data_IF_700138362430
#
_entry.id   IF_700138362430
#
_cell.length_a   1.000
_cell.length_b   1.000
_cell.length_c   1.000
_cell.angle_alpha   90.00
_cell.angle_beta   90.00
_cell.angle_gamma   90.00
#
_symmetry.space_group_name_H-M   'P 1'
#
loop_
_entity.id
_entity.type
_entity.pdbx_description
1 polymer ?
#
# COMPACT_ATOMS: atom_id res chain seq x y z
N UNK A 1 -15.18 -4.26 35.46
CA UNK A 1 -16.13 -5.24 34.89
C UNK A 1 -17.51 -4.94 34.30
N UNK A 2 -18.27 -4.48 34.84
CA UNK A 2 -19.66 -3.74 34.96
C UNK A 2 -19.47 -3.43 33.25
N UNK A 3 -18.89 -2.35 33.21
CA UNK A 3 -18.76 -1.28 32.10
C UNK A 3 -18.40 -2.49 30.67
N UNK A 4 -17.87 -3.63 31.09
CA UNK A 4 -16.88 -4.33 30.14
C UNK A 4 -17.74 -5.37 29.70
N UNK A 5 -18.86 -5.82 30.49
CA UNK A 5 -19.88 -6.56 30.48
C UNK A 5 -20.86 -6.15 29.41
N UNK A 6 -21.45 -4.84 30.00
CA UNK A 6 -22.12 -4.34 29.22
C UNK A 6 -21.92 -3.55 28.17
N UNK A 7 -20.31 -3.49 27.24
CA UNK A 7 -20.40 -3.21 25.77
C UNK A 7 -20.34 -4.16 25.62
N UNK A 8 -19.77 -5.53 26.08
CA UNK A 8 -19.30 -6.69 25.30
C UNK A 8 -20.61 -7.10 24.65
N UNK A 9 -22.11 -7.05 25.89
CA UNK A 9 -23.14 -7.71 25.48
C UNK A 9 -23.79 -6.68 24.31
N UNK A 10 -23.79 -5.44 24.31
CA UNK A 10 -24.46 -4.62 23.40
C UNK A 10 -23.79 -4.73 22.04
N UNK A 11 -22.10 -5.24 21.59
CA UNK A 11 -21.88 -5.77 21.00
C UNK A 11 -21.99 -6.91 20.22
N UNK A 12 -22.87 -8.11 21.14
CA UNK A 12 -22.89 -9.29 20.76
C UNK A 12 -24.54 -9.24 20.62
N UNK A 13 -25.12 -8.16 21.24
CA UNK A 13 -26.87 -8.39 20.82
C UNK A 13 -27.20 -7.34 19.66
N UNK A 14 -26.51 -6.71 19.14
CA UNK A 14 -26.45 -5.50 18.06
C UNK A 14 -25.73 -5.99 16.96
N UNK A 15 -25.78 -6.70 15.83
CA UNK A 15 -25.12 -6.80 15.09
C UNK A 15 -25.55 -6.41 13.40
N UNK A 16 -25.02 -6.18 12.78
CA UNK A 16 -23.46 -5.80 12.73
C UNK A 16 -22.63 -4.51 13.74
N UNK A 17 -21.62 -4.55 14.36
CA UNK A 17 -21.24 -3.31 15.05
C UNK A 17 -19.49 -3.72 14.56
N UNK A 18 -19.06 -2.08 14.91
CA UNK A 18 -17.92 -2.01 14.25
C UNK A 18 -17.09 -1.23 15.41
N UNK A 19 -15.99 -2.00 15.29
CA UNK A 19 -15.05 -0.67 15.83
C UNK A 19 -13.70 0.24 14.79
N UNK A 20 -14.44 1.02 15.15
CA UNK A 20 -13.15 2.18 14.73
C UNK A 20 -11.88 2.87 15.73
N UNK A 21 -10.69 2.99 15.32
CA UNK A 21 -9.47 3.72 15.78
C UNK A 21 -8.65 4.05 14.74
N UNK A 22 -7.20 4.64 15.61
CA UNK A 22 -6.36 5.09 14.78
C UNK A 22 -5.24 5.26 16.11
N UNK A 23 -4.31 6.59 16.12
CA UNK A 23 -3.32 6.74 17.16
C UNK A 23 -3.38 5.70 18.42
N UNK A 24 -4.73 6.02 19.57
CA UNK A 24 -5.10 5.39 20.37
C UNK A 24 -4.73 4.04 20.75
N UNK A 25 -5.13 3.39 19.52
CA UNK A 25 -4.56 1.57 19.54
C UNK A 25 -3.32 1.36 19.24
N UNK A 26 -2.55 2.12 18.33
CA UNK A 26 -1.65 1.85 17.55
C UNK A 26 -0.20 2.20 18.37
N UNK A 27 -0.24 3.36 19.20
CA UNK A 27 0.89 4.45 19.35
C UNK A 27 1.27 3.61 20.82
N UNK A 28 1.55 2.21 21.01
CA UNK A 28 1.79 1.54 22.37
C UNK A 28 3.00 0.57 21.86
N UNK A 29 3.40 0.07 22.22
CA UNK A 29 4.52 -0.79 22.69
C UNK A 29 3.92 -2.00 22.55
N UNK A 30 2.50 -2.55 22.71
CA UNK A 30 1.88 -3.30 22.27
C UNK A 30 1.05 -3.12 21.35
N UNK A 31 1.06 -2.55 20.45
CA UNK A 31 0.13 -1.56 19.70
C UNK A 31 -0.24 -2.95 18.65
N UNK A 32 0.63 -4.03 18.35
CA UNK A 32 -0.04 -5.14 17.33
C UNK A 32 -0.65 -5.94 18.08
N UNK A 33 -0.61 -6.28 19.81
CA UNK A 33 -1.34 -7.07 19.96
C UNK A 33 -2.86 -6.55 20.46
N UNK A 34 -2.65 -5.21 20.61
CA UNK A 34 -4.23 -4.44 20.53
C UNK A 34 -5.21 -4.11 19.38
N UNK A 35 -4.44 -3.69 18.28
CA UNK A 35 -4.87 -4.14 16.82
C UNK A 35 -5.39 -5.26 16.78
N UNK A 36 -4.79 -6.54 16.90
CA UNK A 36 -4.93 -7.92 16.74
C UNK A 36 -6.11 -8.53 17.57
N UNK A 37 -6.50 -7.68 18.92
CA UNK A 37 -7.20 -8.34 19.98
C UNK A 37 -8.67 -7.94 19.17
N UNK A 38 -8.63 -6.78 18.68
CA UNK A 38 -10.40 -5.74 17.94
C UNK A 38 -10.39 -6.15 16.88
N UNK A 39 -9.61 -6.76 15.59
CA UNK A 39 -10.06 -8.06 14.77
C UNK A 39 -10.54 -9.23 15.21
N UNK A 40 -9.71 -10.07 15.98
CA UNK A 40 -10.67 -11.50 16.49
C UNK A 40 -11.65 -10.99 16.77
N UNK A 41 -11.91 -9.53 17.80
CA UNK A 41 -12.91 -9.54 18.38
C UNK A 41 -14.29 -9.61 17.14
N UNK A 42 -14.06 -8.53 15.94
CA UNK A 42 -14.57 -8.98 14.84
C UNK A 42 -15.17 -9.82 14.81
N UNK A 43 -13.86 -10.89 14.40
CA UNK A 43 -14.88 -12.52 13.30
C UNK A 43 -15.13 -13.10 14.75
N UNK A 44 -15.01 -12.70 15.91
CA UNK A 44 -16.17 -14.04 16.93
C UNK A 44 -17.37 -13.20 16.76
N UNK A 45 -17.90 -12.00 16.64
CA UNK A 45 -19.02 -11.03 16.23
C UNK A 45 -19.22 -11.54 15.04
N UNK A 46 -19.05 -12.35 14.13
CA UNK A 46 -19.42 -12.49 12.38
C UNK A 46 -19.69 -11.42 11.77
N UNK A 47 -18.89 -10.11 12.37
CA UNK A 47 -19.01 -8.75 11.42
C UNK A 47 -17.90 -8.27 10.23
N UNK A 48 -16.87 -9.41 10.49
CA UNK A 48 -16.17 -8.77 9.23
C UNK A 48 -16.76 -8.80 7.26
N UNK A 49 -16.67 -8.65 6.91
CA UNK A 49 -17.13 -8.47 5.47
C UNK A 49 -18.68 -7.94 5.52
N UNK A 50 -19.08 -7.82 6.86
CA UNK A 50 -21.22 -7.05 6.63
C UNK A 50 -20.72 -5.56 6.75
N UNK A 51 -21.73 -5.06 5.42
CA UNK A 51 -22.03 -3.79 6.01
C UNK A 51 -22.13 -3.17 7.38
N UNK A 52 -21.39 -2.05 7.53
CA UNK A 52 -21.89 -1.22 9.11
C UNK A 52 -20.61 -1.78 9.84
N UNK A 53 -20.18 -3.55 9.53
CA UNK A 53 -19.43 -3.99 11.00
C UNK A 53 -17.99 -3.61 10.36
N UNK A 54 -17.22 -4.93 10.68
CA UNK A 54 -15.80 -4.52 10.66
C UNK A 54 -15.24 -3.63 11.40
N UNK A 55 -13.77 -3.55 11.19
CA UNK A 55 -12.75 -2.94 11.87
C UNK A 55 -12.48 -1.21 10.72
N UNK A 56 -13.03 -0.47 11.44
CA UNK A 56 -12.78 1.01 10.69
C UNK A 56 -11.48 1.78 10.46
N UNK A 57 -10.00 1.55 10.30
CA UNK A 57 -8.90 2.00 10.93
C UNK A 57 -8.58 3.49 9.98
N UNK A 58 -9.31 4.86 11.05
CA UNK A 58 -8.94 5.83 10.16
C UNK A 58 -7.79 6.33 10.00
N UNK A 59 -7.14 6.77 9.01
CA UNK A 59 -6.04 7.13 8.58
C UNK A 59 -5.74 8.41 8.89
N UNK A 60 -4.72 9.12 9.11
CA UNK A 60 -4.02 10.30 9.15
C UNK A 60 -3.97 11.06 8.08
N UNK A 61 -2.61 11.78 6.96
CA UNK A 61 -2.74 12.45 6.14
C UNK A 61 -3.85 11.77 4.99
N UNK A 62 -3.84 12.85 4.63
CA UNK A 62 -4.89 12.64 3.16
C UNK A 62 -4.84 11.33 2.14
N UNK A 63 -3.25 11.18 2.26
CA UNK A 63 -2.77 10.32 1.43
C UNK A 63 -1.80 9.14 1.98
N UNK A 64 -2.02 8.94 3.37
CA UNK A 64 -1.08 8.10 3.65
C UNK A 64 -1.06 6.53 3.34
N UNK A 65 -2.72 6.18 3.16
CA UNK A 65 -2.66 4.95 2.65
C UNK A 65 -2.11 4.72 0.97
N UNK A 66 -2.38 5.52 0.45
CA UNK A 66 -1.68 5.55 -0.94
C UNK A 66 -0.07 5.93 -0.45
N UNK A 67 0.36 6.60 -0.21
CA UNK A 67 1.79 6.54 0.44
C UNK A 67 2.23 4.77 0.73
N UNK A 68 1.65 4.16 1.48
CA UNK A 68 2.09 2.67 2.42
C UNK A 68 1.59 2.13 1.00
N UNK A 69 0.59 2.43 0.31
CA UNK A 69 0.58 1.33 -1.07
C UNK A 69 1.27 1.59 -2.08
N UNK A 70 2.24 2.57 -2.37
CA UNK A 70 3.22 2.88 -3.00
C UNK A 70 4.60 2.93 -2.93
N UNK A 71 4.30 2.96 -1.57
CA UNK A 71 6.00 1.74 -1.04
C UNK A 71 7.14 2.97 -0.80
N UNK A 72 7.13 4.01 0.05
CA UNK A 72 7.94 4.46 0.62
C UNK A 72 8.32 3.93 1.62
N UNK A 73 8.49 2.76 1.94
CA UNK A 73 8.11 1.77 2.73
C UNK A 73 9.59 1.19 3.10
N UNK A 74 9.63 0.97 4.68
CA UNK A 74 11.57 0.62 4.82
C UNK A 74 11.53 -1.11 4.17
N UNK A 75 10.36 -1.92 4.30
CA UNK A 75 10.11 -3.35 4.82
C UNK A 75 9.64 -4.21 3.12
N UNK A 76 9.27 -3.14 2.54
CA UNK A 76 8.26 -3.73 1.19
C UNK A 76 8.58 -2.66 -0.11
N UNK A 77 8.36 -3.48 -1.11
CA UNK A 77 8.67 -2.94 -2.54
C UNK A 77 6.93 -2.02 -2.78
N UNK A 78 6.76 -1.62 -3.75
CA UNK A 78 5.29 -0.92 -4.03
C UNK A 78 3.85 -2.37 -4.12
N UNK A 79 2.83 -1.94 -4.05
CA UNK A 79 1.84 -2.83 -4.17
C UNK A 79 2.22 -4.28 -2.42
N UNK A 80 2.83 -3.62 -1.65
CA UNK A 80 3.02 -4.67 -0.61
C UNK A 80 3.81 -6.28 -1.29
N UNK A 81 4.70 -5.84 -2.05
CA UNK A 81 5.73 -7.10 -2.38
C UNK A 81 6.66 -6.92 -1.54
N UNK A 82 7.43 -8.49 -1.15
CA UNK A 82 8.13 -8.19 -0.31
C UNK A 82 9.58 -8.22 -0.67
N UNK A 83 10.83 -7.41 0.01
CA UNK A 83 12.09 -7.54 -0.72
C UNK A 83 12.75 -8.46 -1.06
N UNK A 84 12.30 -9.40 -2.07
CA UNK A 84 12.72 -11.03 -2.24
C UNK A 84 12.88 -10.42 -3.80
N UNK A 85 13.78 -11.28 -4.13
CA UNK A 85 14.63 -11.12 -5.86
C UNK A 85 13.45 -11.52 -6.91
N UNK A 86 12.56 -12.26 -6.48
CA UNK A 86 11.71 -12.20 -7.59
C UNK A 86 10.30 -11.33 -7.28
N UNK A 87 10.70 -10.55 -6.20
CA UNK A 87 9.73 -9.21 -6.44
C UNK A 87 10.65 -8.21 -6.95
N UNK A 88 11.79 -7.88 -6.93
CA UNK A 88 12.45 -6.88 -7.28
C UNK A 88 12.50 -6.91 -8.84
N UNK A 89 12.52 -8.57 -9.38
CA UNK A 89 12.65 -8.68 -10.99
C UNK A 89 10.80 -8.54 -11.56
N UNK A 90 9.57 -8.47 -10.74
CA UNK A 90 8.86 -8.36 -11.52
C UNK A 90 8.46 -6.70 -11.23
N UNK A 91 8.89 -5.95 -10.35
CA UNK A 91 9.27 -4.26 -10.14
C UNK A 91 10.41 -3.47 -11.43
N UNK A 92 11.49 -4.28 -11.62
CA UNK A 92 12.52 -4.06 -12.66
C UNK A 92 11.77 -4.57 -14.11
N UNK A 93 11.04 -5.71 -14.21
CA UNK A 93 9.76 -5.86 -15.72
C UNK A 93 9.17 -4.37 -15.74
N UNK A 94 7.93 -4.31 -14.38
CA UNK A 94 7.26 -2.68 -14.61
C UNK A 94 8.15 -2.25 -14.82
N UNK A 95 9.03 -1.07 -14.48
CA UNK A 95 9.73 0.09 -14.94
C UNK A 95 10.44 0.18 -16.18
N UNK A 96 10.42 -1.61 -16.86
CA UNK A 96 11.72 -1.47 -18.13
C UNK A 96 12.99 -0.78 -17.87
N UNK A 97 13.34 -1.35 -16.74
CA UNK A 97 15.04 -1.45 -15.82
C UNK A 97 15.65 -2.83 -16.15
N UNK A 98 16.58 -2.44 -16.54
CA UNK A 98 17.48 -3.63 -16.09
C UNK A 98 17.64 -4.13 -14.46
N UNK A 99 17.07 -5.39 -14.13
CA UNK A 99 17.27 -5.70 -12.49
C UNK A 99 18.70 -6.10 -12.62
N UNK A 100 20.03 -6.34 -12.90
CA UNK A 100 21.25 -5.75 -12.85
C UNK A 100 22.02 -4.64 -12.13
N UNK A 101 21.14 -3.75 -13.19
CA UNK A 101 21.54 -2.34 -13.34
C UNK A 101 20.70 -1.74 -11.54
N UNK A 102 19.58 -2.22 -11.58
CA UNK A 102 19.08 -1.96 -10.18
C UNK A 102 19.88 -2.95 -8.86
N UNK A 103 20.00 -3.60 -8.97
CA UNK A 103 20.88 -4.66 -7.86
C UNK A 103 22.20 -3.55 -7.80
N UNK A 104 22.93 -3.48 -8.61
CA UNK A 104 23.76 -2.21 -9.15
C UNK A 104 24.22 -0.91 -7.98
N UNK A 105 22.78 -0.69 -7.56
CA UNK A 105 22.78 0.68 -6.76
C UNK A 105 22.75 0.27 -5.68
N UNK A 106 22.65 -0.77 -4.99
CA UNK A 106 22.83 -1.32 -4.05
C UNK A 106 24.18 -1.57 -3.62
N UNK A 107 24.83 -1.58 -2.12
CA UNK A 107 25.91 -2.00 -1.77
C UNK A 107 26.26 -3.39 -1.93
N UNK A 108 25.24 -3.56 -1.83
CA UNK A 108 25.38 -5.41 -1.71
C UNK A 108 23.78 -5.99 -1.88
N UNK A 109 23.68 -7.24 -2.78
CA UNK A 109 22.33 -7.62 -2.58
C UNK A 109 21.60 -8.40 -1.41
N UNK A 110 22.06 -8.40 -0.16
CA UNK A 110 21.95 -8.55 1.11
C UNK A 110 21.17 -7.42 1.37
N UNK A 111 21.78 -6.19 1.17
CA UNK A 111 20.92 -4.92 1.32
C UNK A 111 20.05 -4.59 0.70
N UNK A 112 20.05 -4.91 -0.57
CA UNK A 112 18.84 -4.67 -1.52
C UNK A 112 17.67 -5.42 -1.06
N UNK A 113 17.93 -6.73 0.16
CA UNK A 113 16.72 -7.56 0.61
C UNK A 113 16.54 -7.33 1.59
N UNK A 114 17.07 -6.16 2.63
CA UNK A 114 17.09 -6.64 3.85
C UNK A 114 15.84 -5.42 3.78
N UNK A 115 15.17 -5.22 5.13
CA UNK A 115 14.31 -3.90 5.64
C UNK A 115 14.92 -2.53 5.77
N UNK A 116 14.98 -1.48 5.40
CA UNK A 116 15.29 -0.45 6.06
C UNK A 116 15.23 0.46 7.23
N UNK A 117 16.11 1.57 7.65
CA UNK A 117 15.78 2.15 8.90
C UNK A 117 14.31 2.66 8.97
N UNK A 118 13.69 2.88 10.03
CA UNK A 118 12.33 2.88 9.84
C UNK A 118 12.55 4.72 10.26
N UNK A 119 11.59 5.35 10.08
CA UNK A 119 11.27 7.06 10.44
C UNK A 119 11.69 7.05 11.86
N UNK A 120 11.21 6.38 12.60
CA UNK A 120 11.10 6.60 14.00
C UNK A 120 13.17 6.09 14.77
N UNK A 121 13.36 5.38 14.01
CA UNK A 121 14.63 4.91 14.11
C UNK A 121 15.99 5.27 13.29
N UNK A 122 15.75 5.98 12.43
CA UNK A 122 16.63 6.94 11.53
C UNK A 122 18.06 7.40 12.29
N UNK A 123 17.74 8.08 13.86
CA UNK A 123 18.57 8.53 14.66
C UNK A 123 19.76 7.85 15.31
N UNK A 124 19.09 6.35 15.11
CA UNK A 124 20.27 5.01 16.16
C UNK A 124 21.22 4.94 14.66
N UNK A 125 20.58 4.87 13.50
CA UNK A 125 21.77 5.00 12.12
C UNK A 125 22.57 5.95 11.77
N UNK A 126 22.60 7.26 13.02
CA UNK A 126 23.69 8.34 12.85
C UNK A 126 24.01 8.38 14.45
N UNK A 127 23.70 7.72 15.21
CA UNK A 127 24.08 7.84 17.10
C UNK A 127 24.66 6.95 17.26
N UNK A 128 24.73 5.14 16.62
CA UNK A 128 24.23 4.54 17.44
C UNK A 128 25.53 3.65 17.07
N UNK A 129 26.28 2.70 17.94
CA UNK A 129 27.73 1.82 17.41
C UNK A 129 27.24 0.84 15.77
N UNK A 130 27.67 0.76 15.46
CA UNK A 130 27.47 -0.29 14.27
C UNK A 130 26.92 -1.24 14.43
N UNK A 131 27.69 -2.07 15.42
CA UNK A 131 27.55 -3.35 16.22
C UNK A 131 26.47 -3.14 16.31
N UNK A 132 25.49 -2.14 16.51
CA UNK A 132 23.93 -2.54 17.25
C UNK A 132 22.79 -2.47 16.07
N UNK A 133 23.36 -1.70 15.00
CA UNK A 133 22.24 -1.78 14.02
C UNK A 133 22.34 -2.80 13.17
N UNK A 134 21.40 -3.48 12.79
CA UNK A 134 21.02 -4.92 11.43
C UNK A 134 21.43 -4.32 10.37
N UNK A 135 21.79 -2.96 9.95
CA UNK A 135 22.39 -2.26 8.50
C UNK A 135 23.16 -1.99 8.51
N UNK A 136 24.45 -2.52 8.37
CA UNK A 136 25.46 -1.28 8.12
C UNK A 136 25.17 0.30 7.83
N UNK A 137 25.97 0.78 9.07
CA UNK A 137 25.74 2.56 9.17
C UNK A 137 26.34 3.21 8.59
N UNK A 138 26.05 4.14 8.19
CA UNK A 138 26.55 5.10 6.73
C UNK A 138 25.38 6.07 6.93
N UNK A 139 24.73 6.33 7.35
CA UNK A 139 23.65 7.20 7.46
C UNK A 139 24.40 8.93 7.66
N UNK A 140 24.82 9.63 6.54
CA UNK A 140 25.28 10.80 6.52
C UNK A 140 24.52 11.48 6.26
N UNK A 141 23.13 11.18 5.48
CA UNK A 141 23.01 12.24 4.66
C UNK A 141 21.17 11.87 4.93
N UNK A 142 20.13 13.08 5.25
CA UNK A 142 18.77 12.53 5.10
C UNK A 142 17.75 13.85 4.43
N UNK A 143 16.75 13.34 3.46
CA UNK A 143 15.87 14.07 2.71
C UNK A 143 14.51 13.64 3.42
N UNK A 144 14.27 15.33 4.29
CA UNK A 144 12.98 15.25 4.93
C UNK A 144 11.87 15.81 3.61
N UNK A 145 11.39 14.87 3.06
CA UNK A 145 9.86 15.07 2.03
C UNK A 145 8.70 15.19 2.04
N UNK A 146 7.72 16.33 2.13
CA UNK A 146 7.19 16.47 2.92
C UNK A 146 6.89 16.07 4.72
N UNK A 147 7.21 15.93 5.07
CA UNK A 147 7.51 15.39 6.56
C UNK A 147 8.49 16.17 7.32
N UNK A 148 7.98 16.39 8.88
CA UNK A 148 8.41 16.63 9.99
C UNK A 148 8.56 15.92 11.20
N UNK A 149 9.71 16.00 11.86
CA UNK A 149 9.76 15.46 13.22
C UNK A 149 9.42 15.62 14.31
N UNK A 150 8.41 16.76 14.28
CA UNK A 150 7.31 16.83 15.18
C UNK A 150 6.30 15.79 15.25
N UNK A 151 5.74 14.70 14.91
CA UNK A 151 5.12 13.67 14.95
C UNK A 151 6.06 12.45 15.61
N UNK A 152 7.26 12.30 16.34
CA UNK A 152 7.85 11.51 16.58
C UNK A 152 8.43 11.75 18.22
N UNK A 153 8.73 11.31 19.15
CA UNK A 153 9.46 11.18 20.45
C UNK A 153 10.36 11.29 20.95
N UNK A 154 11.64 11.55 20.03
CA UNK A 154 12.97 11.64 20.36
C UNK A 154 13.77 12.65 19.93
N UNK A 155 13.01 14.12 20.19
CA UNK A 155 13.13 15.50 19.90
C UNK A 155 14.65 15.38 19.87
N UNK A 156 15.00 16.01 20.81
CA UNK A 156 16.29 15.65 21.80
C UNK A 156 17.79 15.54 21.23
N UNK A 157 17.42 14.05 20.66
CA UNK A 157 18.09 13.29 20.04
C UNK A 157 18.27 13.28 18.96
N UNK A 158 17.04 13.69 17.85
CA UNK A 158 17.18 14.29 16.69
C UNK A 158 18.04 15.59 16.48
N UNK A 159 18.07 15.78 17.44
CA UNK A 159 19.17 17.73 17.05
C UNK A 159 20.44 16.91 17.22
N UNK A 160 20.66 16.05 17.99
CA UNK A 160 22.15 15.61 18.51
C UNK A 160 22.98 14.77 17.16
N UNK A 161 21.79 14.20 16.52
CA UNK A 161 21.96 13.35 14.91
C UNK A 161 21.89 14.43 13.61
N UNK A 162 21.22 15.08 13.93
CA UNK A 162 21.23 16.61 13.05
C UNK A 162 22.64 16.78 12.87
N UNK A 163 23.06 17.39 14.14
CA UNK A 163 24.66 17.64 14.14
C UNK A 163 25.44 17.34 13.27
N UNK A 164 25.04 15.74 13.19
CA UNK A 164 26.54 14.70 12.59
C UNK A 164 26.14 14.38 11.31
N UNK A 165 25.04 14.68 10.92
CA UNK A 165 24.91 14.74 9.02
C UNK A 165 25.94 15.64 8.70
N UNK A 166 26.73 15.20 7.57
CA UNK A 166 27.12 16.06 5.86
C UNK A 166 26.06 16.65 5.52
N UNK A 167 25.07 15.80 5.16
CA UNK A 167 23.88 16.64 4.46
C UNK A 167 22.31 16.58 5.05
N UNK A 168 21.60 17.92 4.99
CA UNK A 168 20.16 17.64 5.58
C UNK A 168 19.13 18.11 3.78
N UNK A 169 18.60 18.03 3.42
CA UNK A 169 17.87 18.49 2.31
C UNK A 169 15.95 18.16 3.26
N UNK A 170 15.54 19.34 2.83
CA UNK A 170 14.15 19.54 3.39
C UNK A 170 13.35 20.27 2.36
N UNK A 171 12.23 19.55 1.77
CA UNK A 171 11.50 19.57 0.69
C UNK A 171 9.97 19.69 1.31
N UNK A 172 9.72 20.99 0.58
CA UNK A 172 8.54 21.47 1.43
C UNK A 172 7.67 22.59 1.19
N UNK A 173 6.55 22.73 0.84
CA UNK A 173 5.95 23.76 0.63
C UNK A 173 6.15 25.25 1.73
N UNK A 174 6.17 24.53 2.49
CA UNK A 174 6.99 25.62 4.09
C UNK A 174 7.77 25.56 5.04
N UNK A 175 7.90 26.50 5.52
CA UNK A 175 9.10 26.28 6.64
C UNK A 175 8.70 24.94 7.47
N UNK A 176 9.01 24.07 7.43
CA UNK A 176 8.87 23.08 8.29
C UNK A 176 9.41 22.79 9.72
N UNK A 177 9.01 21.57 10.62
CA UNK A 177 10.14 22.13 12.05
C UNK A 177 11.20 21.31 11.62
N UNK A 178 11.83 20.44 10.83
CA UNK A 178 12.75 20.03 10.42
C UNK A 178 13.39 21.15 10.30
N UNK A 179 13.38 21.88 9.37
CA UNK A 179 13.96 23.23 9.05
C UNK A 179 14.34 23.81 10.42
N UNK A 180 13.41 24.22 11.01
CA UNK A 180 13.78 25.46 12.09
C UNK A 180 14.42 24.67 12.78
N UNK A 181 14.53 23.26 13.43
CA UNK A 181 15.27 22.25 14.10
C UNK A 181 16.73 22.16 13.23
N UNK A 182 16.47 22.03 12.42
CA UNK A 182 18.04 22.14 11.56
C UNK A 182 19.32 23.64 11.51
N UNK A 183 17.95 24.51 11.55
CA UNK A 183 19.01 25.77 11.58
C UNK A 183 18.88 26.48 13.03
N UNK A 184 18.57 25.44 14.16
CA UNK A 184 19.16 25.67 15.43
C UNK A 184 20.40 25.43 15.75
N UNK A 185 20.92 24.09 14.91
CA UNK A 185 21.98 23.82 15.39
C UNK A 185 23.34 23.30 14.00
N UNK A 186 22.73 24.33 12.63
CA UNK A 186 23.50 24.00 11.43
C UNK A 186 23.39 25.43 10.76
N UNK A 187 24.81 25.91 10.22
CA UNK A 187 24.76 27.21 9.09
C UNK A 187 24.85 26.47 7.54
N UNK A 188 25.43 25.54 7.48
CA UNK A 188 25.85 24.74 6.56
C UNK A 188 25.48 23.52 5.95
N UNK A 189 25.47 22.58 4.63
CA UNK A 189 25.02 21.49 4.56
C UNK A 189 23.47 21.14 4.70
N UNK A 190 22.49 22.21 4.94
CA UNK A 190 21.15 22.50 4.91
C UNK A 190 20.44 22.70 3.47
N UNK A 191 19.81 22.10 3.01
CA UNK A 191 18.96 22.64 1.96
C UNK A 191 17.34 22.85 2.12
N UNK A 192 17.16 24.27 1.96
CA UNK A 192 15.45 24.05 2.02
C UNK A 192 14.99 24.09 0.48
N UNK A 193 14.42 22.94 -0.49
CA UNK A 193 14.00 23.15 -1.94
C UNK A 193 12.47 23.45 -1.42
N UNK A 194 12.21 24.90 -2.12
CA UNK A 194 10.48 24.79 -2.07
C UNK A 194 9.64 23.85 -3.42
N UNK A 195 8.98 23.19 -2.27
CA UNK A 195 7.60 21.93 -3.03
C UNK A 195 6.14 23.01 -3.63
N UNK A 196 5.68 22.69 -4.77
CA UNK A 196 4.58 23.03 -4.47
C UNK A 196 3.32 22.57 -3.70
N UNK A 197 2.03 23.06 -3.25
CA UNK A 197 1.08 22.24 -2.59
C UNK A 197 0.18 21.78 -3.65
N UNK A 198 -0.62 20.48 -3.21
CA UNK A 198 -1.55 19.98 -3.35
C UNK A 198 -2.92 20.77 -4.86
N UNK A 199 -2.47 21.93 -4.28
CA UNK A 199 -3.27 23.19 -5.57
C UNK A 199 -2.56 23.08 -6.49
N UNK A 200 -1.12 23.25 -6.73
CA UNK A 200 -0.18 23.82 -7.68
C UNK A 200 0.22 22.61 -8.22
N UNK A 201 -0.11 21.10 -7.90
CA UNK A 201 0.11 19.55 -8.50
C UNK A 201 -1.31 19.59 -9.07
N UNK A 202 -1.28 18.25 -9.69
CA UNK A 202 -2.34 17.14 -9.76
C UNK A 202 -1.92 15.86 -9.89
N UNK A 203 -2.77 14.96 -9.94
CA UNK A 203 -2.42 13.52 -9.72
C UNK A 203 -3.75 12.40 -8.65
N UNK A 204 -2.88 11.59 -8.18
CA UNK A 204 -4.23 10.70 -7.56
C UNK A 204 -4.09 10.49 -5.79
N UNK A 205 -5.13 10.59 -5.11
CA UNK A 205 -4.91 10.37 -3.67
C UNK A 205 -5.69 9.23 -3.66
N UNK A 206 -5.13 8.47 -2.41
CA UNK A 206 -5.68 6.59 -2.15
C UNK A 206 -6.19 7.41 -0.64
N UNK A 207 -8.09 7.66 -0.32
CA UNK A 207 -8.33 8.07 0.52
C UNK A 207 -8.39 6.41 1.75
N UNK A 208 -8.52 6.95 3.17
CA UNK A 208 -8.89 5.96 4.42
C UNK A 208 -10.00 4.33 3.85
N UNK A 209 -11.30 4.98 3.59
CA UNK A 209 -11.27 3.94 2.48
C UNK A 209 -10.91 3.13 0.83
N UNK A 210 -9.99 3.14 1.20
CA UNK A 210 -9.32 2.52 -0.28
C UNK A 210 -9.46 3.05 -1.46
N UNK A 211 -10.74 4.35 -1.51
CA UNK A 211 -11.21 5.08 -2.97
C UNK A 211 -9.79 5.95 -3.55
N UNK A 212 -9.71 5.85 -4.21
CA UNK A 212 -8.51 7.01 -5.02
C UNK A 212 -9.41 7.93 -5.93
N UNK A 213 -8.92 9.12 -5.44
CA UNK A 213 -9.46 10.39 -6.27
C UNK A 213 -8.54 11.34 -7.03
N UNK A 214 -8.69 11.69 -7.97
CA UNK A 214 -8.25 12.50 -9.55
C UNK A 214 -7.78 13.74 -8.91
N UNK A 215 -6.92 14.37 -8.80
CA UNK A 215 -6.75 15.93 -7.69
C UNK A 215 -6.28 16.53 -9.38
N UNK A 216 -7.28 18.00 -9.48
CA UNK A 216 -6.58 18.77 -10.47
C UNK A 216 -5.63 19.86 -10.15
N UNK A 217 -4.96 20.43 -11.02
CA UNK A 217 -3.86 21.82 -10.99
C UNK A 217 -4.79 22.76 -10.78
N UNK A 218 -5.25 23.82 -9.67
CA UNK A 218 -6.01 24.84 -9.41
C UNK A 218 -4.88 25.81 -9.64
N UNK A 219 -3.79 26.32 -9.21
CA UNK A 219 -3.09 27.08 -9.74
C UNK A 219 -1.85 27.51 -10.42
N UNK A 220 -0.88 27.74 -10.81
CA UNK A 220 0.33 27.32 -11.14
C UNK A 220 1.29 27.31 -9.86
N UNK A 221 2.43 26.40 -9.61
CA UNK A 221 3.14 26.73 -8.85
C UNK A 221 3.70 27.97 -8.29
N UNK A 222 3.65 28.87 -7.13
CA UNK A 222 4.05 29.88 -6.69
C UNK A 222 5.64 29.95 -7.00
N UNK A 223 6.03 31.44 -7.15
CA UNK A 223 7.67 31.67 -7.61
C UNK A 223 8.40 30.51 -8.15
N UNK A 224 9.30 30.12 -7.35
CA UNK A 224 10.68 29.43 -7.78
C UNK A 224 9.81 27.67 -7.08
N UNK A 225 8.58 27.85 -6.01
CA UNK A 225 8.11 26.33 -6.29
C UNK A 225 7.71 25.44 -7.02
N UNK A 226 8.30 23.91 -7.14
CA UNK A 226 8.04 22.93 -8.25
C UNK A 226 7.66 21.78 -7.55
N UNK A 227 6.55 21.38 -8.62
CA UNK A 227 5.58 19.76 -8.14
C UNK A 227 6.67 18.87 -7.84
N UNK A 228 6.53 18.09 -7.05
CA UNK A 228 7.66 17.34 -6.54
C UNK A 228 7.68 16.33 -7.24
N UNK A 229 7.45 15.48 -8.25
CA UNK A 229 7.42 15.22 -9.76
C UNK A 229 8.88 15.63 -10.24
N UNK A 230 8.48 16.97 -10.64
CA UNK A 230 9.79 18.05 -11.52
C UNK A 230 10.82 18.03 -10.41
N UNK A 231 10.94 17.95 -8.99
CA UNK A 231 12.04 18.05 -8.29
C UNK A 231 12.53 16.77 -8.13
N UNK A 232 12.01 15.53 -8.10
CA UNK A 232 12.77 14.04 -8.43
C UNK A 232 13.33 14.28 -9.48
N UNK A 233 12.61 14.24 -10.67
CA UNK A 233 13.64 13.63 -12.08
C UNK A 233 14.51 14.76 -12.09
N UNK A 234 14.76 16.11 -11.19
CA UNK A 234 16.21 17.02 -11.24
C UNK A 234 17.04 16.56 -10.73
N UNK A 235 16.78 15.73 -9.64
CA UNK A 235 17.55 15.01 -9.12
C UNK A 235 18.24 13.67 -9.54
N UNK A 236 17.47 12.79 -10.01
CA UNK A 236 17.88 11.77 -10.93
C UNK A 236 18.32 12.17 -12.21
N UNK A 237 17.91 13.62 -12.61
CA UNK A 237 19.15 13.78 -14.05
C UNK A 237 20.29 13.94 -13.79
N UNK A 238 20.48 15.09 -12.17
CA UNK A 238 21.80 14.89 -11.81
C UNK A 238 22.89 13.81 -11.38
N UNK A 239 22.04 13.29 -10.51
CA UNK A 239 22.85 11.39 -9.83
C UNK A 239 22.61 11.11 -11.35
N UNK A 240 22.33 11.06 -12.55
CA UNK A 240 22.84 9.96 -13.79
C UNK A 240 22.04 8.81 -13.93
N UNK A 241 20.43 9.12 -13.60
CA UNK A 241 19.82 7.88 -13.51
C UNK A 241 18.40 8.45 -14.26
N UNK A 242 18.26 9.71 -14.90
CA UNK A 242 17.31 10.00 -15.22
C UNK A 242 16.27 9.67 -16.42
N UNK A 243 17.02 8.51 -17.28
CA UNK A 243 16.67 8.11 -17.94
C UNK A 243 15.57 6.97 -17.90
N UNK A 244 16.27 6.37 -16.95
CA UNK A 244 15.90 5.22 -16.10
C UNK A 244 14.29 5.24 -15.12
N UNK A 245 14.96 6.37 -14.36
CA UNK A 245 13.17 7.31 -14.02
C UNK A 245 12.26 7.25 -14.96
N UNK A 246 12.53 7.66 -15.72
CA UNK A 246 11.31 8.00 -16.80
C UNK A 246 11.16 7.16 -18.09
N UNK A 247 11.91 5.85 -17.80
CA UNK A 247 11.60 4.89 -18.69
C UNK A 247 10.30 4.56 -19.59
N UNK A 248 9.27 5.19 -19.10
CA UNK A 248 7.46 4.83 -19.60
C UNK A 248 6.49 5.84 -19.34
N UNK A 249 7.60 7.09 -18.98
CA UNK A 249 6.59 8.39 -18.60
C UNK A 249 7.42 9.52 -19.50
N UNK A 250 6.28 10.27 -19.99
CA UNK A 250 6.43 11.27 -20.89
C UNK A 250 6.71 12.59 -20.16
N UNK A 251 7.80 13.22 -20.79
CA UNK A 251 8.11 14.48 -20.40
C UNK A 251 8.05 15.49 -21.01
N UNK A 252 7.07 16.53 -20.28
CA UNK A 252 6.47 17.64 -20.49
C UNK A 252 7.41 18.98 -20.06
N UNK A 253 7.26 19.97 -20.74
CA UNK A 253 7.55 21.35 -20.40
C UNK A 253 6.93 21.99 -19.10
N UNK A 254 7.22 22.16 -17.74
CA UNK A 254 6.88 23.23 -17.43
C UNK A 254 6.43 25.08 -17.88
N UNK A 255 5.99 26.04 -17.16
CA UNK A 255 6.06 27.61 -18.23
C UNK A 255 7.01 27.95 -17.54
N UNK A 256 7.99 27.58 -16.87
CA UNK A 256 9.95 28.03 -16.46
C UNK A 256 10.61 27.08 -17.23
N UNK A 257 10.01 26.04 -18.00
CA UNK A 257 11.42 25.06 -18.82
C UNK A 257 12.03 23.73 -18.35
N UNK A 258 11.46 23.81 -16.67
CA UNK A 258 11.80 22.75 -16.64
C UNK A 258 11.11 21.63 -17.44
N UNK A 259 11.99 19.90 -16.88
CA UNK A 259 11.28 18.83 -17.36
C UNK A 259 10.30 17.86 -16.54
N UNK A 260 9.30 18.08 -16.58
CA UNK A 260 8.04 17.55 -15.59
C UNK A 260 7.77 16.25 -16.40
N UNK A 261 8.09 15.23 -15.38
CA UNK A 261 7.27 14.05 -15.52
C UNK A 261 5.54 13.96 -15.59
N UNK A 262 4.96 13.38 -16.19
CA UNK A 262 3.75 13.36 -16.76
C UNK A 262 2.77 12.36 -15.72
N UNK A 263 1.86 12.84 -14.75
CA UNK A 263 1.58 12.30 -13.70
C UNK A 263 0.55 11.08 -13.84
N UNK A 264 -0.18 10.68 -15.23
CA UNK A 264 -0.83 9.76 -15.41
C UNK A 264 -0.51 8.95 -16.09
N UNK A 265 0.90 8.69 -16.40
CA UNK A 265 1.50 7.82 -16.88
C UNK A 265 2.50 7.18 -15.90
N UNK A 266 3.16 7.31 -14.47
CA UNK A 266 3.20 7.41 -13.59
C UNK A 266 2.04 6.85 -12.75
N UNK A 267 0.86 7.08 -13.02
CA UNK A 267 0.04 6.20 -12.24
C UNK A 267 -0.59 5.05 -13.01
N UNK A 268 -0.35 5.26 -14.61
CA UNK A 268 -0.41 3.95 -15.12
C UNK A 268 0.70 2.48 -14.89
N UNK A 269 1.80 3.29 -14.70
CA UNK A 269 2.83 2.54 -14.57
C UNK A 269 2.94 1.87 -12.93
N UNK A 270 2.53 2.66 -11.76
CA UNK A 270 1.34 2.04 -10.55
C UNK A 270 1.00 0.85 -11.29
N UNK A 271 0.17 1.32 -11.70
CA UNK A 271 -1.42 0.27 -11.86
C UNK A 271 -0.79 -1.30 -12.47
N UNK A 272 0.16 -1.06 -13.80
CA UNK A 272 1.08 -2.04 -13.74
C UNK A 272 1.68 -3.19 -13.31
N UNK A 273 1.60 -2.78 -12.03
CA UNK A 273 2.76 -3.14 -11.32
C UNK A 273 1.99 -3.72 -9.84
N UNK A 274 0.92 -3.02 -9.67
CA UNK A 274 0.45 -3.43 -8.24
C UNK A 274 -0.73 -4.42 -7.77
N UNK A 275 -0.17 -5.57 -8.19
CA UNK A 275 -1.45 -6.79 -8.13
C UNK A 275 -1.62 -7.65 -7.12
N UNK A 276 -0.78 -7.42 -6.46
CA UNK A 276 -1.48 -8.32 -4.78
C UNK A 276 -2.56 -7.48 -4.57
N UNK A 277 -3.06 -6.29 -4.52
CA UNK A 277 -3.65 -5.24 -3.72
C UNK A 277 -4.81 -5.09 -4.70
N UNK A 278 -4.99 -5.30 -5.84
CA UNK A 278 -5.66 -4.61 -6.91
C UNK A 278 -5.87 -3.33 -7.42
N UNK A 279 -4.56 -2.78 -7.30
CA UNK A 279 -4.81 -1.38 -7.29
C UNK A 279 -3.94 -1.02 -8.90
N UNK A 280 -4.75 -1.99 -9.80
CA UNK A 280 -4.24 -2.25 -11.23
C UNK A 280 -5.47 -1.36 -12.08
N UNK A 281 -6.90 -1.77 -11.54
CA UNK A 281 -8.26 -1.01 -12.78
C UNK A 281 -8.06 0.36 -12.70
N UNK A 282 -7.20 1.14 -12.27
CA UNK A 282 -7.46 2.23 -11.57
C UNK A 282 -7.38 3.37 -12.52
N UNK A 283 -7.20 3.44 -14.18
CA UNK A 283 -6.54 4.09 -14.77
C UNK A 283 -6.29 5.96 -14.01
N UNK A 284 -5.97 6.85 -14.63
CA UNK A 284 -6.34 8.23 -14.74
C UNK A 284 -7.72 8.78 -15.55
N UNK A 285 -8.50 7.81 -16.51
CA UNK A 285 -9.21 8.14 -17.47
C UNK A 285 -10.62 8.14 -16.25
N UNK A 286 -10.35 6.60 -15.93
CA UNK A 286 -11.20 6.42 -15.12
C UNK A 286 -11.68 7.08 -14.04
N UNK A 287 -10.48 7.51 -12.79
CA UNK A 287 -10.71 8.45 -12.10
C UNK A 287 -11.31 9.94 -12.19
N UNK A 288 -10.80 10.31 -13.23
CA UNK A 288 -11.04 11.74 -13.86
C UNK A 288 -12.50 11.08 -14.32
N UNK A 289 -12.99 10.04 -15.17
CA UNK A 289 -14.53 10.01 -15.41
C UNK A 289 -15.22 10.26 -13.97
N UNK A 290 -14.92 9.55 -13.07
CA UNK A 290 -15.60 9.50 -11.88
C UNK A 290 -15.63 11.10 -11.22
N UNK A 291 -14.67 12.17 -11.05
CA UNK A 291 -14.82 13.20 -10.64
C UNK A 291 -15.59 13.76 -11.54
N UNK A 292 -16.00 13.87 -13.12
CA UNK A 292 -16.67 14.92 -13.44
C UNK A 292 -17.80 14.23 -13.01
N UNK A 293 -17.98 13.21 -12.80
CA UNK A 293 -19.61 12.32 -12.50
C UNK A 293 -20.18 12.29 -10.90
N UNK A 294 -19.29 12.98 -10.20
CA UNK A 294 -19.50 12.67 -8.88
C UNK A 294 -21.27 12.59 -8.20
N UNK A 295 -21.66 13.76 -9.64
CA UNK A 295 -23.52 13.76 -9.23
C UNK A 295 -24.58 12.20 -9.17
N UNK A 296 -23.32 11.26 -10.06
CA UNK A 296 -24.29 9.88 -10.20
C UNK A 296 -23.66 8.76 -8.98
N UNK A 297 -22.90 9.16 -8.03
CA UNK A 297 -22.99 8.20 -7.22
C UNK A 297 -23.74 8.72 -6.44
N UNK A 298 -24.17 7.68 -5.42
CA UNK A 298 -25.09 7.79 -4.15
C UNK A 298 -24.47 8.21 -2.74
N UNK A 299 -24.53 8.65 -1.96
CA UNK A 299 -23.66 9.66 -1.32
C UNK A 299 -23.68 8.16 0.33
N UNK A 300 -24.28 7.39 0.37
CA UNK A 300 -24.67 6.52 1.54
C UNK A 300 -23.88 5.00 0.98
N UNK A 301 -24.21 4.38 -0.37
CA UNK A 301 -23.62 3.35 -0.88
C UNK A 301 -22.31 3.59 -1.52
N UNK A 302 -22.16 4.64 -2.06
CA UNK A 302 -20.78 5.54 -2.76
C UNK A 302 -21.22 4.48 -4.49
N UNK A 303 -21.94 4.29 -4.81
CA UNK A 303 -22.60 3.53 -5.89
C UNK A 303 -22.98 4.45 -7.17
N UNK A 304 -22.61 4.41 -8.41
CA UNK A 304 -22.98 4.99 -9.32
C UNK A 304 -24.07 4.25 -9.48
N UNK A 305 -25.35 5.10 -9.70
CA UNK A 305 -26.76 4.75 -10.61
C UNK A 305 -27.00 5.42 -12.18
N UNK A 306 -26.94 5.17 -12.62
CA UNK A 306 -26.69 5.36 -14.55
C UNK A 306 -25.68 6.05 -14.85
N UNK A 307 -25.39 6.97 -15.66
CA UNK A 307 -24.23 7.77 -16.61
C UNK A 307 -23.01 6.98 -16.82
N UNK A 308 -22.28 7.19 -17.18
CA UNK A 308 -20.64 7.18 -17.78
C UNK A 308 -20.03 5.62 -16.78
N UNK A 309 -20.48 6.14 -15.37
CA UNK A 309 -19.81 5.10 -14.38
C UNK A 309 -20.95 4.17 -13.93
N UNK A 310 -21.56 4.35 -14.58
CA UNK A 310 -22.77 3.33 -13.91
C UNK A 310 -22.28 1.47 -13.28
N UNK A 311 -22.86 1.41 -11.91
CA UNK A 311 -22.19 0.03 -11.19
C UNK A 311 -21.02 0.61 -10.59
N UNK A 312 -19.95 1.19 -10.94
CA UNK A 312 -18.73 1.59 -10.29
C UNK A 312 -19.00 2.30 -8.44
N UNK A 313 -18.01 1.90 -7.68
CA UNK A 313 -17.99 2.67 -6.62
C UNK A 313 -17.14 3.93 -7.01
N UNK A 314 -17.54 4.38 -5.95
CA UNK A 314 -16.95 6.14 -5.94
C UNK A 314 -15.42 5.90 -5.56
N UNK A 315 -14.49 5.98 -6.43
CA UNK A 315 -12.72 6.14 -6.82
C UNK A 315 -12.58 5.15 -6.06
N UNK A 316 -13.29 3.78 -7.32
CA UNK A 316 -12.75 2.75 -7.45
C UNK A 316 -11.87 1.92 -6.21
N UNK A 317 -12.42 1.50 -4.94
CA UNK A 317 -12.16 1.39 -4.01
C UNK A 317 -11.32 0.44 -4.26
N UNK A 318 -9.51 -0.08 -4.15
CA UNK A 318 -8.86 -1.43 -4.16
C UNK A 318 -9.24 -2.40 -3.00
N UNK A 319 -9.32 -3.59 -3.19
CA UNK A 319 -9.35 -4.27 -4.98
C UNK A 319 -10.16 -4.00 -5.52
N UNK A 320 -9.82 -2.99 -6.63
CA UNK A 320 -10.25 -2.99 -8.45
C UNK A 320 -9.21 -3.87 -9.43
N UNK A 321 -9.42 -4.98 -9.43
CA UNK A 321 -8.76 -6.10 -10.12
C UNK A 321 -8.54 -6.19 -11.53
N UNK A 322 -7.57 -6.57 -12.38
CA UNK A 322 -7.80 -6.25 -13.65
C UNK A 322 -7.38 -5.47 -14.31
N UNK A 323 -7.10 -4.97 -15.79
CA UNK A 323 -7.20 -4.29 -16.48
C UNK A 323 -8.25 -2.91 -16.19
N UNK A 324 -7.95 -1.46 -16.57
CA UNK A 324 -8.74 -1.00 -16.57
C UNK A 324 -10.10 -1.24 -17.68
N UNK A 325 -10.16 -2.16 -18.60
CA UNK A 325 -10.83 -2.50 -19.64
C UNK A 325 -11.45 -3.20 -18.93
N UNK A 326 -11.41 -4.53 -18.16
CA UNK A 326 -11.85 -5.65 -17.34
C UNK A 326 -13.33 -4.67 -16.75
N UNK A 327 -13.21 -3.24 -16.14
CA UNK A 327 -13.83 -2.78 -15.37
C UNK A 327 -14.71 -3.22 -14.01
N UNK A 328 -13.69 -3.37 -13.30
CA UNK A 328 -13.99 -3.83 -12.28
C UNK A 328 -14.60 -2.78 -11.78
N UNK A 329 -15.51 -2.69 -10.79
CA UNK A 329 -16.53 -1.27 -10.14
C UNK A 329 -15.79 -1.35 -8.53
N UNK A 330 -14.62 -1.67 -8.49
CA UNK A 330 -14.12 -1.72 -6.76
C UNK A 330 -14.80 -2.34 -5.76
N UNK A 331 -14.07 -2.85 -4.95
CA UNK A 331 -14.23 -3.25 -3.70
C UNK A 331 -14.43 -2.67 -2.60
N UNK A 332 -15.56 -2.19 -2.27
CA UNK A 332 -15.34 -1.22 -0.97
C UNK A 332 -15.62 -1.77 0.33
N UNK A 333 -16.56 -3.26 0.49
CA UNK A 333 -16.82 -3.75 1.68
C UNK A 333 -15.94 -5.40 1.41
N UNK A 334 -14.66 -5.44 1.98
CA UNK A 334 -13.73 -6.39 1.68
C UNK A 334 -14.35 -7.60 2.35
N UNK A 335 -14.10 -9.26 1.55
CA UNK A 335 -14.90 -10.35 2.27
C UNK A 335 -16.07 -10.62 2.14
N UNK A 336 -16.88 -9.80 1.17
CA UNK A 336 -18.54 -9.96 1.22
C UNK A 336 -18.24 -11.11 -0.20
N UNK A 337 -18.93 -12.30 0.67
CA UNK A 337 -19.12 -13.32 -0.11
C UNK A 337 -20.61 -13.17 -0.90
N UNK A 338 -21.12 -12.44 -0.22
CA UNK A 338 -23.49 -12.32 -0.85
C UNK A 338 -22.79 -11.67 -2.02
N UNK A 339 -21.96 -11.27 -2.96
CA UNK A 339 -21.45 -11.16 -3.94
C UNK A 339 -20.45 -11.59 -5.05
N UNK A 340 -20.83 -11.18 -6.33
CA UNK A 340 -19.79 -12.55 -7.26
C UNK A 340 -18.55 -11.50 -7.04
N UNK A 341 -17.35 -11.83 -7.47
CA UNK A 341 -16.00 -11.54 -7.24
C UNK A 341 -16.13 -9.75 -8.26
N UNK A 342 -16.62 -9.96 -9.58
CA UNK A 342 -16.79 -8.95 -10.66
C UNK A 342 -17.40 -7.84 -9.94
N UNK A 343 -18.39 -8.14 -8.88
CA UNK A 343 -19.04 -6.68 -8.43
C UNK A 343 -18.71 -6.50 -6.93
N UNK A 344 -17.27 -6.73 -6.48
CA UNK A 344 -16.72 -5.95 -5.89
C UNK A 344 -16.92 -7.05 -4.66
N UNK A 345 -17.57 -8.38 -4.78
CA UNK A 345 -17.14 -9.38 -3.93
C UNK A 345 -16.30 -9.88 -3.71
N UNK A 346 -15.79 -10.76 -2.31
CA UNK A 346 -15.06 -11.39 -2.28
C UNK A 346 -14.80 -12.71 -1.03
N UNK A 347 -13.58 -13.27 -0.76
CA UNK A 347 -13.26 -14.24 0.59
C UNK A 347 -12.13 -13.71 0.93
N UNK A 348 -11.56 -14.40 2.08
CA UNK A 348 -10.19 -14.74 2.96
C UNK A 348 -9.19 -14.87 1.94
N UNK A 349 -8.14 -14.11 1.82
CA UNK A 349 -6.89 -14.65 1.13
C UNK A 349 -6.07 -16.04 1.63
N UNK A 350 -5.45 -17.03 0.62
CA UNK A 350 -4.55 -17.62 0.96
C UNK A 350 -3.15 -17.43 1.27
N UNK A 351 -3.10 -16.29 2.27
CA UNK A 351 -1.77 -16.08 2.49
C UNK A 351 -0.73 -16.62 3.34
N UNK A 352 -1.25 -17.91 4.00
CA UNK A 352 -0.23 -18.35 4.88
C UNK A 352 0.31 -19.90 4.85
N UNK A 353 0.35 -19.88 3.44
CA UNK A 353 0.03 -21.76 3.60
C UNK A 353 -1.31 -22.02 3.00
N UNK A 354 -0.89 -23.92 2.86
CA UNK A 354 -2.60 -24.43 2.44
C UNK A 354 -3.12 -25.03 3.85
N UNK A 355 -2.11 -25.61 4.47
CA UNK A 355 -1.88 -26.50 5.67
C UNK A 355 -0.76 -25.92 6.57
N UNK A 356 -1.39 -26.29 8.14
CA UNK A 356 -0.13 -26.17 8.87
C UNK A 356 -0.85 -27.09 9.97
N UNK A 357 0.31 -28.48 10.67
CA UNK A 357 0.34 -29.03 11.30
C UNK A 357 -0.65 -30.11 10.70
N UNK A 358 -0.89 -30.45 9.68
CA UNK A 358 -2.12 -31.47 9.70
C UNK A 358 -3.04 -30.79 9.04
N UNK A 359 -3.59 -30.16 9.56
CA UNK A 359 -4.90 -29.11 9.22
C UNK A 359 -5.15 -27.96 7.79
N UNK A 360 -5.79 -27.97 7.42
CA UNK A 360 -6.12 -27.32 6.48
C UNK A 360 -6.06 -25.65 6.30
N UNK A 361 -5.92 -25.31 6.34
CA UNK A 361 -6.07 -23.56 6.42
C UNK A 361 -6.91 -23.10 5.25
N UNK A 362 -7.44 -23.38 4.40
CA UNK A 362 -8.44 -23.50 3.03
C UNK A 362 -9.73 -23.59 3.86
N UNK A 363 -10.88 -22.28 3.36
CA UNK A 363 -11.86 -22.32 3.82
C UNK A 363 -12.75 -23.68 3.54
N UNK A 364 -13.62 -24.06 4.42
CA UNK A 364 -14.72 -25.19 4.34
C UNK A 364 -15.61 -24.84 3.21
N UNK A 365 -16.33 -25.90 2.78
CA UNK A 365 -17.10 -25.99 2.02
C UNK A 365 -18.67 -25.69 1.74
N UNK A 366 -18.70 -24.86 1.05
CA UNK A 366 -19.74 -23.77 0.99
C UNK A 366 -19.39 -22.07 1.51
N UNK A 367 -18.28 -22.23 1.66
CA UNK A 367 -17.42 -21.22 2.17
C UNK A 367 -16.52 -20.13 0.90
N UNK A 368 -17.78 -19.37 -0.20
CA UNK A 368 -17.15 -19.18 -1.70
C UNK A 368 -17.65 -17.57 -1.57
N UNK A 369 -17.23 -16.99 -2.55
CA UNK A 369 -17.92 -15.91 -3.34
C UNK A 369 -19.24 -16.64 -4.10
N UNK A 370 -19.94 -15.54 -4.20
CA UNK A 370 -21.23 -15.61 -4.76
C UNK A 370 -21.51 -15.89 -6.36
N UNK A 371 -21.61 -17.44 -6.90
CA UNK A 371 -21.17 -17.68 -8.40
C UNK A 371 -20.12 -18.13 -8.35
N UNK A 372 -18.99 -18.36 -7.92
CA UNK A 372 -17.92 -19.03 -8.04
C UNK A 372 -18.15 -20.47 -8.12
N UNK A 373 -16.92 -20.79 -9.53
CA UNK A 373 -17.20 -22.38 -9.96
C UNK A 373 -16.98 -22.94 -8.80
N UNK A 374 -15.72 -22.78 -7.89
CA UNK A 374 -14.83 -23.72 -6.67
C UNK A 374 -15.79 -23.40 -5.48
N UNK A 375 -16.03 -24.17 -5.35
CA UNK A 375 -16.96 -23.68 -3.70
C UNK A 375 -17.16 -24.04 -2.05
N UNK A 376 -15.62 -24.05 -2.84
CA UNK A 376 -14.56 -24.49 -1.37
C UNK A 376 -13.20 -23.60 -1.44
N UNK A 377 -12.81 -24.02 -0.45
CA UNK A 377 -10.74 -22.93 -0.33
C UNK A 377 -10.46 -23.93 -1.03
N UNK A 378 -9.59 -22.76 -1.58
CA UNK A 378 -8.77 -22.62 -2.90
C UNK A 378 -7.46 -22.09 -2.89
N UNK A 379 -5.90 -23.04 -2.73
CA UNK A 379 -4.58 -22.31 -2.69
C UNK A 379 -4.31 -21.04 -3.93
N UNK A 380 -3.84 -19.72 -3.74
CA UNK A 380 -3.51 -18.65 -4.62
C UNK A 380 -3.20 -19.41 -6.28
N UNK A 381 -3.95 -19.01 -7.35
CA UNK A 381 -3.59 -19.50 -8.76
C UNK A 381 -2.69 -18.91 -9.01
N UNK A 382 -2.24 -20.33 -9.99
CA UNK A 382 -1.04 -19.71 -10.64
C UNK A 382 -0.63 -20.38 -12.29
N UNK A 383 -0.17 -20.67 -12.83
CA UNK A 383 0.13 -21.23 -13.78
C UNK A 383 -0.64 -22.81 -13.92
N UNK A 384 0.46 -23.78 -13.27
CA UNK A 384 0.03 -24.68 -12.79
C UNK A 384 -1.08 -24.79 -12.54
N UNK A 385 -1.71 -24.37 -11.14
CA UNK A 385 -2.97 -24.52 -11.25
C UNK A 385 -4.13 -24.32 -11.99
N UNK A 386 -4.11 -23.56 -12.82
CA UNK A 386 -4.98 -23.17 -13.95
C UNK A 386 -4.89 -24.16 -15.13
N UNK A 387 -3.93 -24.83 -15.27
CA UNK A 387 -3.71 -25.62 -16.05
C UNK A 387 -4.25 -27.41 -16.13
N UNK A 388 -4.13 -27.45 -14.59
CA UNK A 388 -4.72 -28.51 -13.57
C UNK A 388 -6.26 -28.79 -13.73
N UNK A 389 -6.83 -27.15 -13.43
CA UNK A 389 -8.36 -27.28 -13.59
C UNK A 389 -8.59 -27.62 -14.95
N UNK A 390 -8.23 -27.19 -16.06
CA UNK A 390 -8.52 -26.98 -17.42
C UNK A 390 -8.47 -25.20 -18.36
N UNK A 391 -8.81 -24.29 -17.19
CA UNK A 391 -8.62 -23.10 -17.38
C UNK A 391 -7.67 -22.20 -17.84
N UNK A 392 -6.38 -23.38 -18.05
CA UNK A 392 -5.64 -22.68 -18.93
C UNK A 392 -5.96 -21.67 -20.64
N UNK A 393 -6.41 -22.91 -21.29
CA UNK A 393 -6.38 -22.63 -22.54
C UNK A 393 -8.08 -21.33 -22.80
N UNK A 394 -8.44 -20.88 -21.93
CA UNK A 394 -9.04 -19.72 -21.96
C UNK A 394 -8.41 -18.07 -21.91
N UNK A 395 -7.07 -18.55 -21.78
CA UNK A 395 -5.70 -17.50 -21.96
C UNK A 395 -5.52 -17.35 -23.52
N UNK A 396 -5.57 -16.06 -23.36
CA UNK A 396 -5.28 -16.15 -25.67
C UNK A 396 -3.62 -16.09 -25.20
N UNK A 397 -2.90 -16.55 -27.12
CA UNK A 397 -1.93 -16.92 -26.74
C UNK A 397 -1.10 -16.22 -26.38
N UNK A 398 -0.97 -15.01 -26.70
CA UNK A 398 -0.43 -14.11 -25.83
C UNK A 398 -0.29 -13.36 -24.39
N UNK A 399 -1.56 -13.69 -23.68
CA UNK A 399 -1.68 -13.74 -21.64
C UNK A 399 -0.83 -15.29 -21.68
N UNK A 400 -1.26 -16.59 -22.75
CA UNK A 400 -0.21 -17.82 -22.25
C UNK A 400 0.98 -17.69 -22.52
N UNK A 401 1.55 -16.58 -23.10
CA UNK A 401 3.38 -16.35 -23.15
C UNK A 401 4.06 -15.71 -21.82
N UNK A 402 2.94 -14.90 -21.70
CA UNK A 402 3.22 -13.90 -20.26
C UNK A 402 3.20 -14.81 -19.05
N UNK A 403 1.98 -15.38 -18.89
CA UNK A 403 1.61 -15.94 -17.35
C UNK A 403 2.37 -17.25 -17.65
N UNK A 404 3.49 -18.33 -18.65
CA UNK A 404 4.17 -19.45 -17.87
C UNK A 404 4.83 -19.05 -17.47
N UNK A 405 4.76 -20.02 -15.91
CA UNK A 405 5.77 -19.43 -14.55
C UNK A 405 5.55 -18.72 -13.96
N UNK A 406 4.28 -18.39 -14.15
CA UNK A 406 3.73 -16.78 -13.27
C UNK A 406 2.76 -17.47 -11.97
N UNK A 407 2.67 -16.38 -11.13
CA UNK A 407 1.48 -16.94 -10.42
C UNK A 407 0.35 -15.39 -10.55
N UNK A 408 -0.41 -15.33 -10.48
CA UNK A 408 -1.57 -14.51 -10.20
C UNK A 408 -1.52 -12.56 -10.08
N UNK A 409 0.06 -12.78 -9.13
CA UNK A 409 0.73 -10.85 -8.72
C UNK A 409 2.00 -10.69 -9.48
N UNK A 410 2.54 -12.13 -10.23
CA UNK A 410 3.72 -11.59 -10.97
C UNK A 410 3.21 -11.95 -13.08
N UNK A 411 2.14 -12.34 -13.25
CA UNK A 411 1.23 -12.39 -14.99
C UNK A 411 0.67 -10.91 -15.12
N UNK A 412 2.11 -10.16 -15.71
CA UNK A 412 1.43 -8.71 -16.38
C UNK A 412 0.65 -8.73 -17.32
N UNK A 413 0.36 -9.80 -17.98
CA UNK A 413 -1.00 -9.64 -18.86
C UNK A 413 -2.18 -9.72 -18.39
N UNK A 414 -2.08 -9.62 -16.76
CA UNK A 414 -3.60 -10.13 -16.47
C UNK A 414 -4.27 -11.15 -16.38
N UNK A 415 -3.63 -11.98 -17.30
CA UNK A 415 -4.67 -13.22 -18.13
C UNK A 415 -5.17 -13.91 -17.16
N UNK A 416 -4.20 -14.39 -15.93
CA UNK A 416 -4.74 -15.23 -14.63
C UNK A 416 -5.68 -15.14 -14.13
N UNK A 417 -6.04 -13.23 -13.83
CA UNK A 417 -6.93 -12.62 -12.91
C UNK A 417 -8.06 -12.58 -13.73
N UNK A 418 -8.36 -11.91 -15.12
CA UNK A 418 -9.31 -12.18 -15.67
C UNK A 418 -9.96 -13.46 -15.50
N UNK A 419 -9.15 -14.50 -16.37
CA UNK A 419 -9.83 -15.95 -16.33
C UNK A 419 -10.61 -16.29 -14.85
N UNK A 420 -9.81 -16.47 -13.86
CA UNK A 420 -9.95 -17.28 -12.49
C UNK A 420 -11.58 -16.01 -12.12
N UNK A 421 -11.60 -14.42 -12.36
CA UNK A 421 -12.52 -14.31 -11.93
C UNK A 421 -13.47 -13.71 -12.63
N UNK A 422 -13.33 -13.51 -13.99
CA UNK A 422 -14.58 -13.35 -15.00
C UNK A 422 -15.17 -14.35 -15.66
N UNK A 423 -14.15 -15.50 -15.46
CA UNK A 423 -15.35 -16.48 -16.19
C UNK A 423 -15.34 -17.71 -14.88
N UNK A 424 -14.52 -17.66 -14.24
CA UNK A 424 -14.59 -18.65 -12.93
C UNK A 424 -15.40 -18.39 -11.75
N UNK A 425 -16.01 -16.73 -11.88
CA UNK A 425 -16.09 -16.56 -10.34
C UNK A 425 -15.23 -16.57 -9.11
N UNK A 426 -14.09 -16.66 -9.17
CA UNK A 426 -13.10 -16.96 -8.24
C UNK A 426 -11.97 -15.81 -7.68
N UNK A 427 -11.26 -15.92 -6.54
CA UNK A 427 -10.53 -14.68 -6.51
C UNK A 427 -9.10 -15.28 -7.08
N UNK A 428 -8.30 -14.09 -7.43
CA UNK A 428 -6.88 -15.07 -7.72
C UNK A 428 -6.14 -14.92 -6.60
N UNK A 429 -6.25 -14.73 -5.43
CA UNK A 429 -5.39 -15.02 -3.91
C UNK A 429 -5.77 -15.82 -3.47
N UNK A 430 -6.73 -17.30 -3.95
CA UNK A 430 -7.16 -18.28 -3.11
C UNK A 430 -8.46 -18.15 -2.37
N UNK A 431 -8.78 -19.05 -1.35
CA UNK A 431 -10.01 -18.53 -0.35
C UNK A 431 -9.73 -19.65 0.51
N UNK A 432 -9.33 -18.89 1.57
CA UNK A 432 -8.93 -19.46 3.44
C UNK A 432 -9.26 -19.05 4.40
N UNK A 433 -8.95 -19.31 5.89
CA UNK A 433 -9.76 -19.13 7.16
C UNK A 433 -9.09 -17.65 7.37
N UNK A 434 -10.07 -17.35 7.79
CA UNK A 434 -9.61 -15.89 8.71
C UNK A 434 -8.65 -17.07 10.19
N UNK A 435 -7.80 -15.76 10.58
CA UNK A 435 -6.88 -16.70 11.90
C UNK A 435 -6.51 -16.07 12.77
N UNK A 436 -6.66 -16.48 13.80
CA UNK A 436 -6.83 -15.96 15.45
C UNK A 436 -5.65 -15.85 16.03
N UNK A 437 -4.79 -17.08 15.63
CA UNK A 437 -3.65 -17.48 15.98
C UNK A 437 -2.65 -17.43 15.04
N UNK A 438 -1.63 -16.76 15.85
CA UNK A 438 -0.76 -16.06 14.55
C UNK A 438 0.87 -16.66 15.54
N UNK A 439 1.04 -17.99 14.60
CA UNK A 439 1.84 -18.85 15.23
C UNK A 439 3.46 -18.58 15.05
N UNK A 440 3.97 -17.30 14.08
CA UNK A 440 4.94 -16.84 14.05
C UNK A 440 5.26 -15.75 14.62
N UNK A 441 4.27 -15.35 15.41
CA UNK A 441 4.39 -13.77 16.02
C UNK A 441 5.01 -14.00 17.96
N UNK A 442 5.83 -13.70 18.84
CA UNK A 442 6.03 -13.66 20.00
C UNK A 442 4.73 -13.77 20.67
N UNK A 443 3.43 -13.40 20.57
CA UNK A 443 2.64 -13.68 21.33
C UNK A 443 1.33 -14.50 19.80
N UNK A 444 1.31 -15.66 20.12
CA UNK A 444 0.38 -16.32 19.35
C UNK A 444 -1.23 -15.75 19.47
N UNK A 445 -1.64 -15.47 20.39
CA UNK A 445 -2.72 -14.90 20.64
C UNK A 445 -2.20 -13.34 21.65
N UNK A 446 -3.25 -12.08 21.26
CA UNK A 446 -2.70 -11.08 22.60
C UNK A 446 -3.01 -11.75 23.24
N UNK A 447 -2.07 -10.59 24.36
CA UNK A 447 -1.40 -11.15 25.41
C UNK A 447 -1.24 -9.61 26.43
N UNK A 448 -2.10 -9.53 27.42
CA UNK A 448 -1.79 -7.87 28.04
C UNK A 448 -0.45 -8.55 29.07
N UNK A 449 0.55 -7.55 28.63
CA UNK A 449 1.98 -7.91 29.24
C UNK A 449 2.74 -6.61 28.67
N UNK A 450 3.75 -6.63 29.22
CA UNK A 450 5.12 -5.64 29.51
C UNK A 450 5.36 -5.64 28.00
N UNK A 451 5.98 -4.41 27.46
CA UNK A 451 6.78 -4.55 26.20
C UNK A 451 7.16 -5.65 25.09
N UNK A 452 6.61 -5.20 24.07
CA UNK A 452 7.01 -6.31 23.08
C UNK A 452 8.22 -5.53 21.78
N UNK A 453 7.68 -4.41 21.65
CA UNK A 453 8.49 -3.64 20.69
C UNK A 453 8.47 -2.09 21.47
N UNK A 454 10.01 -1.65 22.02
CA UNK A 454 10.39 -0.23 22.35
C UNK A 454 11.47 0.47 21.97
N UNK A 455 11.29 1.30 21.47
CA UNK A 455 12.79 2.38 21.20
C UNK A 455 13.69 2.54 22.46
N UNK A 456 13.70 1.79 23.46
CA UNK A 456 13.91 1.59 24.91
C UNK A 456 14.53 -0.23 24.78
N UNK A 457 15.36 -0.34 24.47
CA UNK A 457 16.12 -2.12 24.39
C UNK A 457 16.32 -2.21 25.68
N UNK A 458 16.25 -1.59 26.84
CA UNK A 458 16.07 -2.16 27.64
C UNK A 458 14.62 -2.36 28.41
N UNK A 459 13.73 -2.73 27.80
CA UNK A 459 12.10 -2.41 28.48
C UNK A 459 11.47 -3.72 27.08
N UNK A 460 12.51 -4.11 26.82
CA UNK A 460 12.12 -5.49 25.57
C UNK A 460 12.67 -6.81 25.88
#
# INVERSE_FOLDING_TARGET
EEQVFKVAEAMAKNKPSTVVWCMGQTQHTVGNANVRAMCILQLVLGNVGKSGGGTNIFRGHDNVQGATDVGPNPDSLPGYYGLAAGSWKHWATVWGVDYEWIKGRYASEAMMTKSGITVSRWIDGVLEDNELIDQDSNLRAVVYWGHAPNSQTRGAEMVEAMKKLDTMVVIDPYPSATASMAAMVRKDGVYLLPAATQFETYGSCTASNRSIQWREKVIEPLFESKPDHTIMYAFAKKFGFGDELVKNVKLNKDKQGWDEPEIEDILREINRGTWTIGYTGQSPERLKLHMKNMHTFDVKTLKASGGPCDGDYFGLPWPCFGTPEMKHPGTPNLYDTSKHVMDGGGNFRANFGVERDGVSLLAEDGSASKGADLQMGYPEFDHVLLKKLGWWDELTDAEKALAEGKNWKTDLSGGIQRVVMKNHGCHPFGNAKARALVWNFPDPVPLHREPIYSPRPDMV
#
